data_IF_712585881576
#
_entry.id   IF_712585881576
#
_cell.length_a   1.000
_cell.length_b   1.000
_cell.length_c   1.000
_cell.angle_alpha   90.00
_cell.angle_beta   90.00
_cell.angle_gamma   90.00
#
_symmetry.space_group_name_H-M   'P 1'
#
loop_
_entity.id
_entity.type
_entity.pdbx_description
1 polymer ?
#
# COMPACT_ATOMS: atom_id res chain seq x y z
N UNK A 1 0.53 -13.36 -10.06
CA UNK A 1 -0.98 -12.66 -10.47
C UNK A 1 -0.24 -11.24 -11.19
N UNK A 2 -0.96 -10.32 -12.83
CA UNK A 2 -0.78 -9.39 -13.12
C UNK A 2 -1.46 -7.89 -12.37
N UNK A 3 -0.94 -7.39 -11.65
CA UNK A 3 -0.87 -6.26 -11.03
C UNK A 3 -1.35 -5.32 -11.64
N UNK A 4 -2.22 -4.88 -12.32
CA UNK A 4 -2.39 -4.07 -13.46
C UNK A 4 -1.96 -2.67 -12.87
N UNK A 5 -1.79 -1.55 -13.77
CA UNK A 5 -1.85 -0.06 -13.86
C UNK A 5 -2.85 0.36 -12.94
N UNK A 6 -4.05 0.08 -13.41
CA UNK A 6 -5.48 0.28 -12.87
C UNK A 6 -5.77 -0.07 -11.41
N UNK A 7 -5.41 -0.94 -11.20
CA UNK A 7 -5.62 -1.86 -9.43
C UNK A 7 -4.49 -0.77 -8.89
N UNK A 8 -2.93 -0.34 -9.27
CA UNK A 8 -2.07 0.61 -8.31
C UNK A 8 -2.37 1.52 -8.18
N UNK A 9 -3.09 2.54 -9.72
CA UNK A 9 -4.23 3.96 -9.10
C UNK A 9 -5.00 3.57 -8.24
N UNK A 10 -5.89 2.62 -8.51
CA UNK A 10 -6.98 2.88 -7.43
C UNK A 10 -6.82 2.57 -5.88
N UNK A 11 -5.72 1.72 -5.75
CA UNK A 11 -5.20 1.77 -4.30
C UNK A 11 -4.72 2.95 -4.03
N UNK A 12 -4.49 3.63 -4.74
CA UNK A 12 -3.36 4.91 -4.35
C UNK A 12 -4.69 5.83 -3.82
N UNK A 13 -5.70 5.73 -4.59
CA UNK A 13 -6.91 6.84 -4.99
C UNK A 13 -7.52 6.74 -3.31
N UNK A 14 -7.72 5.39 -3.01
CA UNK A 14 -8.23 4.70 -1.87
C UNK A 14 -7.32 4.82 -0.75
N UNK A 15 -6.02 4.85 -0.89
CA UNK A 15 -5.55 4.51 0.50
C UNK A 15 -4.54 6.15 1.08
N UNK A 16 -4.53 6.99 -0.47
CA UNK A 16 -3.79 8.02 -0.39
C UNK A 16 -2.36 7.70 -0.08
N UNK A 17 -1.43 6.38 -0.41
CA UNK A 17 -0.05 6.28 -0.30
C UNK A 17 0.57 6.42 -1.64
N UNK A 18 2.11 6.06 -1.70
CA UNK A 18 2.32 6.67 -2.94
C UNK A 18 2.71 5.59 -3.80
N UNK A 19 2.83 5.71 -4.85
CA UNK A 19 2.33 4.72 -6.34
C UNK A 19 3.11 3.53 -6.22
N UNK A 20 4.66 3.96 -5.50
CA UNK A 20 5.12 2.07 -5.42
C UNK A 20 4.89 1.66 -4.18
N UNK A 21 4.30 1.93 -3.33
CA UNK A 21 3.94 1.15 -2.01
C UNK A 21 2.81 0.52 -2.31
N UNK A 22 1.80 1.62 -3.40
CA UNK A 22 0.66 0.24 -4.00
C UNK A 22 1.15 -1.13 -4.81
N UNK A 23 2.01 -0.27 -5.64
CA UNK A 23 2.31 -1.21 -6.38
C UNK A 23 3.12 -2.94 -5.30
N UNK A 24 3.67 -2.39 -4.47
CA UNK A 24 4.08 -3.78 -3.61
C UNK A 24 3.16 -4.08 -3.02
N UNK A 25 2.13 -3.42 -2.55
CA UNK A 25 0.78 -3.86 -1.40
C UNK A 25 0.51 -4.92 -2.49
N UNK A 26 0.15 -4.59 -3.37
CA UNK A 26 -0.58 -5.29 -4.71
C UNK A 26 0.22 -6.68 -4.55
N UNK A 27 1.52 -6.26 -5.04
CA UNK A 27 2.50 -7.47 -5.19
C UNK A 27 2.45 -8.27 -4.10
N UNK A 28 2.24 -8.26 -2.91
CA UNK A 28 2.69 -8.93 -1.61
C UNK A 28 1.38 -9.54 -1.52
N UNK A 29 0.01 -8.80 -1.80
CA UNK A 29 -1.34 -9.42 -1.68
C UNK A 29 -1.99 -9.80 -2.43
N UNK A 30 -1.05 -10.69 -3.63
CA UNK A 30 -1.89 -10.91 -5.30
C UNK A 30 -3.22 -10.30 -5.76
N UNK A 31 -2.53 -8.48 -5.47
CA UNK A 31 -3.86 -7.76 -5.87
C UNK A 31 -4.87 -7.89 -4.95
N UNK A 32 -5.35 -8.50 -4.05
CA UNK A 32 -6.01 -8.28 -3.34
C UNK A 32 -6.44 -6.97 -2.79
N UNK A 33 -6.85 -5.65 -2.79
CA UNK A 33 -7.40 -4.22 -2.47
C UNK A 33 -7.30 -3.90 -1.14
N UNK A 34 -8.03 -4.95 -0.40
CA UNK A 34 -8.37 -4.98 0.98
C UNK A 34 -7.18 -4.93 1.79
N UNK A 35 -6.66 -6.21 1.49
CA UNK A 35 -5.44 -6.77 2.06
C UNK A 35 -4.53 -5.76 1.91
N UNK A 36 -4.04 -5.24 0.45
CA UNK A 36 -3.05 -4.27 0.11
C UNK A 36 -3.51 -2.97 1.16
N UNK A 37 -4.89 -2.27 1.28
CA UNK A 37 -5.03 -1.26 2.19
C UNK A 37 -4.35 -1.22 3.40
N UNK A 38 -4.80 -2.77 3.86
CA UNK A 38 -4.24 -2.99 5.30
C UNK A 38 -2.39 -2.99 5.36
N UNK A 39 -2.31 -3.85 4.32
CA UNK A 39 -0.71 -3.38 4.01
C UNK A 39 -0.10 -2.62 4.48
N UNK A 40 -0.34 -1.85 3.39
CA UNK A 40 -0.32 -0.18 3.29
C UNK A 40 -0.47 0.43 4.49
N UNK A 41 -1.41 -0.11 5.69
CA UNK A 41 -1.64 0.90 6.83
C UNK A 41 -0.89 0.17 7.94
N UNK A 42 -0.37 -0.77 7.98
CA UNK A 42 0.09 -1.54 8.81
C UNK A 42 1.77 -0.43 8.54
N UNK A 43 2.45 -0.78 7.14
CA UNK A 43 3.79 -0.08 6.79
C UNK A 43 3.66 1.22 7.04
N UNK A 44 2.55 2.53 7.00
CA UNK A 44 2.46 3.49 7.36
C UNK A 44 2.83 3.91 8.83
N UNK A 45 1.98 3.12 9.59
CA UNK A 45 2.16 3.33 10.91
C UNK A 45 3.76 2.59 12.02
N UNK A 46 4.47 1.93 11.12
CA UNK A 46 5.36 1.53 11.18
C UNK A 46 6.53 2.73 10.81
N UNK A 47 6.23 3.31 9.99
CA UNK A 47 6.97 4.65 9.42
C UNK A 47 6.76 5.77 10.30
N UNK A 48 5.41 5.96 10.81
CA UNK A 48 5.25 7.22 11.59
C UNK A 48 5.90 6.97 13.17
N UNK A 49 5.96 5.91 13.76
CA UNK A 49 6.67 5.43 14.94
C UNK A 49 7.66 5.73 15.15
N UNK A 50 8.52 5.25 13.60
CA UNK A 50 10.00 5.50 13.32
C UNK A 50 10.34 7.18 14.11
N UNK A 51 9.04 7.73 12.94
CA UNK A 51 9.44 9.30 13.44
C UNK A 51 9.40 9.69 14.45
N UNK A 52 8.55 9.50 15.46
CA UNK A 52 8.24 9.67 16.94
C UNK A 52 9.51 9.79 17.65
N UNK A 53 10.75 9.35 17.48
CA UNK A 53 11.55 8.74 18.24
C UNK A 53 13.02 9.62 17.85
N UNK A 54 12.42 10.82 17.07
CA UNK A 54 13.75 11.38 16.75
C UNK A 54 13.10 13.24 17.52
#
# INVERSE_FOLDING_TARGET
MSVTAALVKELREKSGAGMMDCKKALGETDGDMDAAIDWLRTKGLAAAAKKSGR
#
